data_IF_941876538092
#
_entry.id   IF_941876538092
#
_cell.length_a   1.000
_cell.length_b   1.000
_cell.length_c   1.000
_cell.angle_alpha   90.00
_cell.angle_beta   90.00
_cell.angle_gamma   90.00
#
_symmetry.space_group_name_H-M   'P 1'
#
loop_
_entity.id
_entity.type
_entity.pdbx_description
1 polymer ?
#
# COMPACT_ATOMS: atom_id res chain seq x y z
N UNK A 1 -22.62 10.30 3.80
CA UNK A 1 -21.33 9.84 2.75
C UNK A 1 -21.07 7.88 2.62
N UNK A 2 -21.13 7.16 1.49
CA UNK A 2 -21.15 6.10 1.79
C UNK A 2 -19.95 5.63 1.15
N UNK A 3 -19.47 4.88 2.07
CA UNK A 3 -18.03 4.17 2.65
C UNK A 3 -16.68 4.13 0.59
N UNK A 4 -17.73 3.93 0.13
CA UNK A 4 -16.86 3.81 -1.49
C UNK A 4 -16.64 5.26 -2.00
N UNK A 5 -17.34 6.44 -1.20
CA UNK A 5 -17.58 7.49 -1.99
C UNK A 5 -15.88 8.57 -1.00
N UNK A 6 -16.01 7.74 0.53
CA UNK A 6 -15.25 8.55 1.03
C UNK A 6 -13.49 7.91 0.59
N UNK A 7 -13.32 6.44 -0.06
CA UNK A 7 -12.29 5.93 -0.53
C UNK A 7 -11.74 6.92 -1.74
N UNK A 8 -13.16 6.89 -2.55
CA UNK A 8 -12.73 7.64 -4.52
C UNK A 8 -12.26 8.60 -4.09
N UNK A 9 -12.74 9.52 -3.23
CA UNK A 9 -11.91 10.96 -2.96
C UNK A 9 -10.75 10.95 -2.44
N UNK A 10 -10.44 10.12 -1.89
CA UNK A 10 -9.36 10.14 -1.16
C UNK A 10 -7.93 9.11 -2.19
N UNK A 11 -8.79 8.91 -3.52
CA UNK A 11 -7.62 7.96 -4.10
C UNK A 11 -7.55 8.69 -5.09
N UNK A 12 -8.72 9.77 -5.57
CA UNK A 12 -8.64 10.98 -6.69
C UNK A 12 -8.01 12.16 -6.27
N UNK A 13 -7.62 12.05 -5.16
CA UNK A 13 -7.03 13.20 -4.77
C UNK A 13 -5.69 13.32 -4.27
N UNK A 14 -5.35 11.95 -4.50
CA UNK A 14 -3.74 11.26 -4.55
C UNK A 14 -3.54 11.23 -5.64
N UNK A 15 -4.14 10.42 -6.53
CA UNK A 15 -3.82 10.72 -7.86
C UNK A 15 -3.78 11.93 -8.96
N UNK A 16 -4.63 12.80 -8.18
CA UNK A 16 -4.51 13.98 -9.43
C UNK A 16 -3.28 15.02 -8.73
N UNK A 17 -2.89 15.11 -7.58
CA UNK A 17 -2.00 15.62 -7.01
C UNK A 17 -0.42 15.11 -7.16
N UNK A 18 -0.54 13.66 -6.88
CA UNK A 18 1.06 13.18 -6.97
C UNK A 18 1.10 12.15 -8.33
N UNK A 19 0.18 11.98 -8.44
CA UNK A 19 -0.07 11.26 -10.36
C UNK A 19 1.47 12.03 -10.92
N UNK A 20 1.31 13.24 -11.13
CA UNK A 20 2.13 13.64 -12.05
C UNK A 20 3.49 13.73 -11.96
N UNK A 21 3.83 14.12 -10.63
CA UNK A 21 4.66 13.99 -10.02
C UNK A 21 5.78 13.14 -10.62
N UNK A 22 5.48 11.75 -10.73
CA UNK A 22 5.78 9.72 -11.12
C UNK A 22 6.65 10.54 -12.25
N UNK A 23 5.55 11.06 -13.39
CA UNK A 23 6.22 11.60 -14.81
C UNK A 23 7.21 12.49 -14.92
N UNK A 24 7.28 13.33 -13.61
CA UNK A 24 8.26 14.62 -13.57
C UNK A 24 9.43 13.69 -13.23
N UNK A 25 9.41 12.81 -12.11
CA UNK A 25 10.86 12.08 -11.48
C UNK A 25 11.65 11.35 -12.63
N UNK A 26 10.41 10.30 -13.44
CA UNK A 26 11.08 9.65 -14.61
C UNK A 26 11.58 11.18 -15.81
N UNK A 27 11.06 11.63 -16.27
CA UNK A 27 11.83 12.98 -17.21
C UNK A 27 13.44 13.59 -16.33
N UNK A 28 13.11 13.72 -15.26
CA UNK A 28 14.31 14.42 -14.92
C UNK A 28 15.64 13.01 -14.38
N UNK A 29 15.11 11.67 -14.28
CA UNK A 29 15.69 11.06 -14.59
C UNK A 29 16.42 10.85 -15.61
N UNK A 30 15.67 10.54 -16.49
CA UNK A 30 16.28 10.58 -18.42
C UNK A 30 17.19 11.53 -18.28
N UNK A 31 16.67 12.55 -18.13
CA UNK A 31 17.94 13.55 -18.47
C UNK A 31 19.47 13.94 -17.64
N UNK A 32 19.19 13.47 -16.17
CA UNK A 32 20.27 13.17 -15.73
C UNK A 32 21.19 12.05 -16.59
N UNK A 33 21.00 10.93 -17.32
CA UNK A 33 21.66 10.45 -17.93
C UNK A 33 21.63 10.27 -19.02
N UNK A 34 21.69 11.60 -19.73
CA UNK A 34 21.31 12.14 -21.48
C UNK A 34 20.84 11.32 -21.76
N UNK A 35 19.68 10.44 -21.70
CA UNK A 35 19.14 9.25 -22.36
C UNK A 35 17.76 10.01 -22.86
N UNK A 36 16.76 9.67 -23.33
CA UNK A 36 15.45 10.69 -24.32
C UNK A 36 14.56 9.61 -23.59
N UNK A 37 14.98 8.21 -23.40
CA UNK A 37 13.45 7.20 -23.44
C UNK A 37 14.40 6.05 -23.04
N UNK A 38 14.05 5.47 -21.99
CA UNK A 38 14.70 4.27 -21.25
C UNK A 38 14.60 2.70 -22.03
N UNK A 39 13.75 2.83 -23.28
CA UNK A 39 13.67 1.59 -24.37
C UNK A 39 12.95 1.88 -25.53
N UNK A 40 13.36 1.47 -26.74
CA UNK A 40 12.34 1.48 -27.94
C UNK A 40 11.53 0.13 -28.18
N UNK A 41 11.10 0.28 -26.94
CA UNK A 41 10.39 -1.15 -27.09
C UNK A 41 9.13 -1.16 -28.10
N UNK A 42 8.30 0.24 -28.34
CA UNK A 42 7.59 0.40 -29.99
C UNK A 42 8.29 1.28 -30.64
N UNK A 43 8.51 1.08 -31.67
CA UNK A 43 9.20 1.88 -32.96
C UNK A 43 8.41 3.03 -32.83
N UNK A 44 8.99 4.55 -32.35
CA UNK A 44 8.12 5.88 -32.51
C UNK A 44 6.82 6.16 -31.46
N UNK A 45 6.74 5.52 -30.29
CA UNK A 45 6.31 5.56 -28.88
C UNK A 45 6.70 5.70 -27.45
N UNK A 46 7.90 5.40 -27.95
CA UNK A 46 8.80 5.35 -26.59
C UNK A 46 8.62 3.98 -25.62
N UNK A 47 9.74 4.27 -24.63
CA UNK A 47 9.69 2.94 -24.11
C UNK A 47 8.49 2.34 -23.03
N UNK A 48 7.96 1.05 -22.43
CA UNK A 48 7.32 0.63 -21.90
C UNK A 48 7.27 1.91 -20.24
N UNK A 49 8.37 2.00 -19.95
CA UNK A 49 8.92 2.41 -18.62
C UNK A 49 8.29 3.57 -18.28
N UNK A 50 8.00 4.86 -19.42
CA UNK A 50 7.70 5.76 -19.78
C UNK A 50 5.87 5.57 -19.56
N UNK A 51 5.44 4.93 -19.46
CA UNK A 51 4.35 4.38 -19.49
C UNK A 51 3.78 4.62 -18.29
N UNK A 52 4.61 3.55 -17.58
CA UNK A 52 4.27 3.14 -16.10
C UNK A 52 4.80 3.77 -15.15
N UNK A 53 5.90 5.06 -15.06
CA UNK A 53 6.63 5.21 -13.90
C UNK A 53 5.23 6.08 -13.06
N UNK A 54 4.23 6.83 -13.72
CA UNK A 54 3.11 7.20 -12.60
C UNK A 54 2.11 6.08 -11.97
N UNK A 55 2.66 5.34 -13.06
CA UNK A 55 1.35 3.81 -12.88
C UNK A 55 1.80 3.02 -11.35
N UNK A 56 3.13 3.09 -10.98
CA UNK A 56 4.12 2.17 -10.40
C UNK A 56 3.90 3.07 -8.98
N UNK A 57 3.79 4.40 -9.19
CA UNK A 57 3.98 4.93 -7.75
C UNK A 57 1.95 5.06 -7.28
N UNK A 58 1.01 4.97 -8.57
CA UNK A 58 -0.03 4.87 -7.97
C UNK A 58 -0.33 3.36 -7.11
N UNK A 59 -0.10 2.75 -8.28
CA UNK A 59 -0.01 1.50 -7.55
C UNK A 59 0.36 0.96 -6.29
N UNK A 60 1.78 1.49 -6.18
CA UNK A 60 2.10 1.13 -4.45
C UNK A 60 1.07 1.92 -3.29
N UNK A 61 1.24 3.25 -3.39
CA UNK A 61 -0.24 4.06 -2.99
C UNK A 61 -1.35 3.09 -2.91
N UNK A 62 -1.78 2.61 -3.69
CA UNK A 62 -2.93 2.07 -3.62
C UNK A 62 -3.28 0.98 -3.05
N UNK A 63 -2.04 0.29 -3.34
CA UNK A 63 -2.09 -1.18 -1.95
C UNK A 63 -1.61 -0.75 -0.74
N UNK A 64 -1.20 0.34 -0.56
CA UNK A 64 -0.92 0.67 1.22
C UNK A 64 -2.48 0.95 1.67
N UNK A 65 -2.91 1.62 0.79
CA UNK A 65 -4.22 2.38 1.03
C UNK A 65 -5.34 1.28 1.27
N UNK A 66 -5.41 0.18 0.01
CA UNK A 66 -6.13 -0.93 0.69
C UNK A 66 -5.94 -1.50 1.65
N UNK A 67 -4.96 -1.90 2.26
CA UNK A 67 -4.06 -2.95 3.23
C UNK A 67 -4.45 -2.04 4.51
N UNK A 68 -4.02 -0.78 4.51
CA UNK A 68 -4.51 0.00 5.89
C UNK A 68 -5.61 0.27 6.36
N UNK A 69 -6.49 1.05 4.92
CA UNK A 69 -7.70 1.53 5.40
C UNK A 69 -9.21 0.71 4.90
N UNK A 70 -9.02 -0.25 4.13
CA UNK A 70 -10.01 -0.78 3.59
C UNK A 70 -9.93 -2.41 4.36
N UNK A 71 -8.69 -2.85 4.26
CA UNK A 71 -8.94 -4.46 4.52
C UNK A 71 -8.58 -4.71 6.10
N UNK A 72 -10.12 -5.05 6.50
CA UNK A 72 -10.30 -5.06 8.02
C UNK A 72 -8.60 -6.12 8.28
N UNK A 73 -8.81 -6.34 9.56
CA UNK A 73 -8.24 -6.93 10.54
C UNK A 73 -8.08 -8.60 10.44
N UNK A 74 -7.24 -9.28 9.51
CA UNK A 74 -7.38 -10.53 9.17
C UNK A 74 -6.72 -11.07 10.23
N UNK A 75 -7.89 -12.37 10.72
CA UNK A 75 -7.44 -13.15 12.14
C UNK A 75 -6.00 -13.94 11.90
N UNK A 76 -5.78 -14.57 10.36
CA UNK A 76 -4.26 -15.18 10.06
C UNK A 76 -3.12 -14.18 10.15
N UNK A 77 -3.34 -13.06 9.93
CA UNK A 77 -2.54 -12.19 9.76
C UNK A 77 -1.88 -11.68 11.58
N UNK A 78 -3.16 -11.51 12.17
CA UNK A 78 -2.99 -11.04 13.60
C UNK A 78 -2.58 -12.47 13.89
N UNK A 79 -2.48 -13.08 14.08
CA UNK A 79 -2.24 -14.68 14.59
C UNK A 79 -0.71 -14.78 14.02
N UNK A 80 -0.22 -14.92 12.74
CA UNK A 80 1.09 -14.55 12.01
C UNK A 80 1.94 -14.05 13.07
N UNK A 81 1.90 -12.73 12.91
CA UNK A 81 1.91 -11.56 14.06
C UNK A 81 2.89 -12.28 15.31
N UNK A 82 1.33 -12.01 16.19
CA UNK A 82 1.72 -12.80 17.85
C UNK A 82 2.57 -14.17 17.63
N UNK A 83 2.57 -14.54 16.34
CA UNK A 83 3.40 -16.09 16.60
C UNK A 83 5.32 -15.87 16.12
N UNK A 84 5.05 -14.23 15.86
CA UNK A 84 6.73 -13.58 15.22
C UNK A 84 7.27 -12.90 16.72
N UNK A 85 6.55 -12.59 17.75
CA UNK A 85 6.41 -11.72 19.35
C UNK A 85 7.42 -13.03 20.22
N UNK A 86 8.20 -12.26 20.78
CA UNK A 86 8.80 -12.77 21.73
C UNK A 86 8.24 -14.01 22.79
N UNK A 87 8.28 -15.03 23.23
CA UNK A 87 7.63 -15.69 24.00
C UNK A 87 6.96 -15.33 25.69
N UNK A 88 7.63 -14.52 26.24
CA UNK A 88 7.03 -13.72 27.29
C UNK A 88 5.84 -12.43 27.14
N UNK A 89 6.22 -11.96 25.24
CA UNK A 89 5.09 -11.50 25.01
C UNK A 89 4.07 -11.84 24.51
N UNK A 90 3.61 -13.27 24.00
CA UNK A 90 2.63 -14.32 23.69
C UNK A 90 1.98 -14.33 25.24
N UNK A 91 3.30 -14.66 26.01
CA UNK A 91 2.07 -15.54 27.13
C UNK A 91 1.37 -14.22 28.23
N UNK A 92 1.47 -13.25 27.74
CA UNK A 92 1.20 -11.95 28.34
C UNK A 92 -0.12 -11.68 27.58
N UNK A 93 -0.25 -11.45 26.39
CA UNK A 93 -1.29 -11.49 25.44
C UNK A 93 -2.42 -12.63 25.40
N UNK A 94 -1.84 -13.87 25.21
CA UNK A 94 -3.08 -14.73 26.12
C UNK A 94 -3.32 -14.76 27.43
N UNK A 95 -2.63 -14.80 28.30
CA UNK A 95 -3.52 -14.09 29.90
C UNK A 95 -4.32 -12.86 29.80
N UNK A 96 -4.13 -11.92 29.38
CA UNK A 96 -4.85 -10.86 28.98
C UNK A 96 -6.19 -11.15 27.65
N UNK A 97 -6.17 -12.17 27.09
CA UNK A 97 -7.25 -12.18 26.29
C UNK A 97 -7.60 -13.27 26.83
N UNK A 98 -7.30 -14.35 27.53
CA UNK A 98 -7.68 -15.05 28.34
C UNK A 98 -9.21 -14.26 29.16
N UNK A 99 -8.48 -13.47 30.49
CA UNK A 99 -9.08 -12.81 31.27
C UNK A 99 -9.95 -11.83 30.86
N UNK A 100 -10.15 -11.41 29.73
CA UNK A 100 -11.23 -10.74 29.05
C UNK A 100 -12.56 -11.88 28.55
N UNK A 101 -12.09 -13.22 28.10
CA UNK A 101 -12.65 -13.83 27.67
C UNK A 101 -13.85 -14.46 29.18
N UNK A 102 -12.76 -14.82 29.96
CA UNK A 102 -13.99 -15.21 31.36
C UNK A 102 -14.89 -14.37 31.81
N UNK A 103 -14.40 -13.13 31.61
CA UNK A 103 -15.03 -11.17 32.27
C UNK A 103 -16.12 -11.30 31.42
N UNK A 104 -16.13 -12.12 29.88
CA UNK A 104 -17.34 -11.76 28.87
C UNK A 104 -18.67 -13.15 29.12
N UNK A 105 -18.08 -14.13 30.16
CA UNK A 105 -18.69 -15.36 30.76
C UNK A 105 -18.76 -16.35 29.20
N UNK A 106 -17.61 -15.74 28.29
CA UNK A 106 -17.57 -16.88 26.97
C UNK A 106 -16.36 -17.84 27.18
N UNK A 107 -16.00 -18.24 28.07
CA UNK A 107 -14.64 -19.30 28.60
C UNK A 107 -15.24 -19.58 30.22
#
# INVERSE_FOLDING_TARGET
>A
MYPFQIHSIALSTFGSLIGPFGGFFASGFKRAFKIKDFADTIPGHGGIMDRFDCQYLMATFVHVYIASFIRGPNPSKVLQQLLTLQPDQQLNIYKVLKTHLLEKGLL
#
